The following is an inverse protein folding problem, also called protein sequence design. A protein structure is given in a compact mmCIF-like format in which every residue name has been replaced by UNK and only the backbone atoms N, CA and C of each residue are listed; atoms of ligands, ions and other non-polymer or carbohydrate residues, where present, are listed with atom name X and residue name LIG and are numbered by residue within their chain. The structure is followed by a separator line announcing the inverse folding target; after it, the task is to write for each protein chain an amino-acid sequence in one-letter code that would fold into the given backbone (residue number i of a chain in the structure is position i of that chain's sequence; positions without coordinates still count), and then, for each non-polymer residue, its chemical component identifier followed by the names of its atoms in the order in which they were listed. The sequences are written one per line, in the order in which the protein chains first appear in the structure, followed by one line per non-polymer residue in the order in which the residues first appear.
data_IF_690962764988
#
_entry.id   IF_690962764988
#
_cell.length_a   1.000
_cell.length_b   1.000
_cell.length_c   1.000
_cell.angle_alpha   90.00
_cell.angle_beta   90.00
_cell.angle_gamma   90.00
#
_symmetry.space_group_name_H-M   'P 1'
#
loop_
_entity.id
_entity.type
_entity.pdbx_description
1 polymer ?
#
# COMPACT_ATOMS: atom_id res chain seq x y z
N UNK A 1 0.94 -19.97 -49.80
CA UNK A 1 -0.22 -20.63 -49.62
C UNK A 1 -0.21 -21.07 -48.32
N UNK A 2 -2.13 -20.70 -47.53
CA UNK A 2 -2.25 -21.02 -46.35
C UNK A 2 -2.10 -19.35 -44.89
N UNK A 3 -2.62 -19.10 -45.15
CA UNK A 3 -3.20 -18.02 -43.94
C UNK A 3 -3.71 -18.84 -42.87
N UNK A 4 -3.20 -17.93 -42.11
CA UNK A 4 -3.91 -18.48 -40.68
C UNK A 4 -3.55 -17.17 -39.40
N UNK A 5 -4.59 -16.04 -39.38
CA UNK A 5 -5.42 -15.36 -38.76
C UNK A 5 -5.25 -14.85 -37.44
N UNK A 6 -4.60 -13.59 -36.78
CA UNK A 6 -4.74 -13.62 -35.47
C UNK A 6 -4.95 -12.53 -35.09
N UNK A 7 -6.42 -12.18 -34.20
CA UNK A 7 -6.91 -11.29 -33.78
C UNK A 7 -5.98 -10.32 -32.77
N UNK A 8 -5.85 -8.99 -32.72
CA UNK A 8 -5.56 -8.61 -31.69
C UNK A 8 -5.80 -6.67 -31.94
N UNK A 9 -6.59 -6.27 -31.12
CA UNK A 9 -6.67 -5.31 -30.33
C UNK A 9 -8.01 -4.58 -30.42
N UNK A 10 -8.53 -4.72 -29.03
CA UNK A 10 -9.83 -3.82 -28.72
C UNK A 10 -9.39 -2.48 -28.23
N UNK A 11 -9.57 -1.56 -29.21
CA UNK A 11 -9.04 -0.24 -28.71
C UNK A 11 -9.79 0.40 -27.92
N UNK A 12 -8.89 1.00 -26.52
CA UNK A 12 -10.04 1.87 -25.93
C UNK A 12 -9.44 3.23 -26.04
N UNK A 13 -10.92 3.80 -26.41
CA UNK A 13 -11.26 4.75 -27.12
C UNK A 13 -11.67 6.07 -25.84
N UNK A 14 -10.86 6.63 -25.58
CA UNK A 14 -10.11 7.98 -25.05
C UNK A 14 -10.48 8.96 -26.15
N UNK A 15 -11.34 9.71 -26.70
CA UNK A 15 -11.58 10.93 -27.39
C UNK A 15 -10.91 12.11 -26.54
N UNK A 16 -9.55 12.34 -27.42
CA UNK A 16 -9.43 13.91 -27.15
C UNK A 16 -8.54 14.09 -28.53
N UNK A 17 -9.73 14.25 -29.22
CA UNK A 17 -9.09 15.73 -30.69
C UNK A 17 -9.84 16.33 -31.00
N UNK A 18 -9.70 17.35 -30.69
CA UNK A 18 -9.84 18.98 -31.69
C UNK A 18 -9.46 20.09 -30.60
N UNK A 19 -7.86 19.96 -30.88
CA UNK A 19 -7.63 21.31 -30.86
C UNK A 19 -7.22 22.44 -32.30
N UNK A 20 -8.50 22.68 -32.75
CA UNK A 20 -8.62 24.13 -33.98
C UNK A 20 -7.99 25.19 -33.08
N UNK A 21 -6.14 25.57 -33.95
CA UNK A 21 -5.73 26.62 -33.66
C UNK A 21 -6.43 27.62 -35.18
N UNK A 22 -6.54 28.97 -34.62
CA UNK A 22 -5.96 29.91 -35.56
C UNK A 22 -6.21 31.16 -35.15
N UNK A 23 -4.94 32.18 -34.81
CA UNK A 23 -4.98 32.88 -34.84
C UNK A 23 -4.99 33.55 -36.50
N UNK A 24 -5.63 35.02 -36.23
CA UNK A 24 -5.45 36.02 -37.15
C UNK A 24 -6.33 37.16 -36.86
N UNK A 25 -5.49 38.26 -36.77
CA UNK A 25 -5.90 39.66 -36.43
C UNK A 25 -7.95 40.42 -36.55
N UNK A 26 -7.84 41.21 -35.81
CA UNK A 26 -8.09 42.95 -36.52
C UNK A 26 -8.05 43.44 -35.60
N UNK A 27 -6.86 44.40 -35.42
CA UNK A 27 -6.71 46.06 -35.32
C UNK A 27 -7.93 46.93 -36.21
N UNK A 28 -7.98 47.91 -34.85
CA UNK A 28 -8.71 49.50 -34.87
C UNK A 28 -9.91 49.59 -35.82
N UNK A 29 -10.70 50.58 -35.15
CA UNK A 29 -11.51 50.85 -35.28
C UNK A 29 -12.41 52.35 -34.53
N UNK A 30 -11.39 53.31 -34.49
CA UNK A 30 -11.48 54.74 -33.69
C UNK A 30 -13.43 55.30 -34.15
N UNK A 31 -13.70 55.76 -33.08
CA UNK A 31 -14.29 57.32 -33.18
C UNK A 31 -14.48 57.97 -31.51
N UNK A 32 -14.22 58.93 -31.46
CA UNK A 32 -14.36 59.66 -30.01
C UNK A 32 -15.63 60.60 -30.66
N UNK A 33 -16.28 61.48 -29.41
CA UNK A 33 -17.09 62.41 -29.76
C UNK A 33 -18.47 61.81 -29.65
N UNK A 34 -19.39 62.54 -28.31
CA UNK A 34 -20.33 62.36 -28.08
C UNK A 34 -20.49 63.38 -26.93
N UNK A 35 -20.71 64.57 -26.51
CA UNK A 35 -21.19 65.56 -25.91
C UNK A 35 -22.35 64.70 -24.36
N UNK A 36 -21.94 64.86 -23.34
CA UNK A 36 -22.84 64.68 -22.39
C UNK A 36 -22.60 65.96 -21.26
N UNK A 37 -23.28 66.49 -20.58
CA UNK A 37 -23.79 67.67 -20.17
C UNK A 37 -23.64 67.54 -18.71
N UNK A 38 -23.04 68.34 -18.24
CA UNK A 38 -23.02 68.81 -16.29
C UNK A 38 -24.46 69.17 -16.14
N UNK A 39 -25.13 68.98 -15.48
CA UNK A 39 -26.03 69.27 -14.55
C UNK A 39 -26.40 68.30 -13.33
N UNK A 40 -26.28 69.18 -12.22
CA UNK A 40 -26.62 69.12 -10.67
C UNK A 40 -26.07 68.21 -9.97
N UNK A 41 -25.64 68.84 -8.52
CA UNK A 41 -24.90 67.86 -7.15
C UNK A 41 -26.47 67.74 -6.68
N UNK A 42 -26.56 66.43 -5.98
CA UNK A 42 -27.42 66.27 -4.78
C UNK A 42 -26.00 65.09 -3.94
N UNK A 43 -25.90 65.33 -2.75
CA UNK A 43 -24.74 64.37 -2.11
C UNK A 43 -25.98 63.68 -1.14
N UNK A 44 -26.07 61.73 -1.56
CA UNK A 44 -27.24 60.99 -0.86
C UNK A 44 -26.99 61.51 0.80
N UNK A 45 -27.95 60.86 1.12
CA UNK A 45 -28.23 61.60 2.18
C UNK A 45 -28.27 60.16 3.51
N UNK A 46 -26.98 60.20 4.83
CA UNK A 46 -26.79 59.47 5.35
C UNK A 46 -27.61 58.07 5.77
N UNK A 47 -26.98 57.10 5.07
CA UNK A 47 -27.31 55.73 5.57
C UNK A 47 -27.53 55.27 7.46
N UNK A 48 -28.31 55.30 7.92
CA UNK A 48 -28.80 54.98 9.45
C UNK A 48 -27.26 53.97 9.27
N UNK A 49 -26.98 54.09 10.92
CA UNK A 49 -26.34 53.19 11.14
C UNK A 49 -26.36 52.03 11.15
N UNK A 50 -25.35 51.05 10.13
CA UNK A 50 -25.85 49.43 10.51
C UNK A 50 -25.40 49.12 11.93
N UNK A 51 -26.81 49.08 12.94
CA UNK A 51 -26.38 48.16 14.08
C UNK A 51 -25.73 47.07 13.66
N UNK A 52 -24.49 46.76 14.32
CA UNK A 52 -23.63 45.97 15.13
C UNK A 52 -24.79 44.69 15.26
N UNK A 53 -24.97 43.62 14.68
CA UNK A 53 -25.57 42.73 15.20
C UNK A 53 -24.53 42.17 16.08
N UNK A 54 -23.89 42.03 16.96
CA UNK A 54 -23.84 41.52 17.97
C UNK A 54 -24.19 40.37 17.06
N UNK A 55 -22.74 39.76 16.69
CA UNK A 55 -22.85 38.26 16.52
C UNK A 55 -22.75 37.80 17.09
N UNK A 56 -23.67 37.27 18.15
CA UNK A 56 -23.56 36.69 19.09
C UNK A 56 -24.17 35.78 18.63
N UNK A 57 -22.51 34.34 18.84
CA UNK A 57 -22.39 33.56 18.52
C UNK A 57 -23.32 32.24 19.24
N UNK A 58 -24.19 32.22 18.31
CA UNK A 58 -25.35 31.16 19.14
C UNK A 58 -24.66 29.79 19.28
N UNK A 59 -24.41 29.72 20.28
CA UNK A 59 -23.74 29.05 21.13
C UNK A 59 -24.93 27.89 21.03
N UNK A 60 -25.08 26.85 19.96
CA UNK A 60 -25.56 25.94 19.94
C UNK A 60 -25.39 25.11 21.39
N UNK A 61 -26.59 24.71 21.70
CA UNK A 61 -26.99 24.33 23.27
C UNK A 61 -26.66 22.95 23.10
N UNK A 62 -25.75 22.69 23.98
CA UNK A 62 -25.30 21.11 24.09
C UNK A 62 -25.02 20.32 23.65
N UNK A 63 -24.06 20.26 22.40
CA UNK A 63 -23.58 18.84 21.98
C UNK A 63 -22.93 18.71 23.49
N UNK A 64 -23.16 17.01 23.51
CA UNK A 64 -22.53 16.53 25.00
C UNK A 64 -20.90 16.19 24.73
N UNK A 65 -20.35 16.81 25.07
CA UNK A 65 -18.91 16.39 24.84
C UNK A 65 -18.48 15.09 24.53
N UNK A 66 -18.49 14.81 22.88
CA UNK A 66 -17.97 13.36 22.67
C UNK A 66 -16.51 13.27 22.56
N UNK A 67 -15.89 12.49 22.73
CA UNK A 67 -14.29 12.54 23.11
C UNK A 67 -13.94 11.69 21.81
N UNK A 68 -14.56 11.08 21.02
CA UNK A 68 -14.54 10.78 19.40
C UNK A 68 -14.39 11.78 18.93
N UNK A 69 -15.26 12.54 18.97
CA UNK A 69 -15.48 13.95 17.84
C UNK A 69 -14.46 14.89 18.33
N UNK A 70 -13.68 14.63 19.79
CA UNK A 70 -12.88 15.57 19.75
C UNK A 70 -11.55 15.41 19.67
N UNK A 71 -11.43 13.89 19.32
CA UNK A 71 -10.29 13.43 18.82
C UNK A 71 -9.62 13.40 17.49
N UNK A 72 -10.83 13.37 16.37
CA UNK A 72 -10.92 13.77 14.84
C UNK A 72 -10.92 15.09 14.54
N UNK A 73 -11.08 15.84 15.42
CA UNK A 73 -10.99 17.37 15.14
C UNK A 73 -9.53 18.12 15.05
N UNK A 74 -8.48 17.31 15.99
CA UNK A 74 -6.90 17.36 16.18
C UNK A 74 -6.51 16.37 15.43
N UNK A 75 -5.94 16.92 14.51
CA UNK A 75 -5.00 16.42 13.49
C UNK A 75 -3.73 15.51 13.90
N UNK A 76 -3.33 16.08 15.24
CA UNK A 76 -1.99 14.39 16.33
C UNK A 76 -2.76 13.43 16.05
N UNK A 77 -3.64 13.69 17.26
CA UNK A 77 -4.97 13.10 17.64
C UNK A 77 -5.16 11.81 16.63
N UNK A 78 -5.80 12.47 15.83
CA UNK A 78 -6.11 11.37 14.40
C UNK A 78 -5.38 10.80 13.55
N UNK A 79 -3.92 11.16 13.48
CA UNK A 79 -2.90 10.14 12.97
C UNK A 79 -2.69 9.39 13.90
N UNK A 80 -2.41 9.27 15.12
CA UNK A 80 -2.27 8.61 16.09
C UNK A 80 -3.57 7.32 16.75
N UNK A 81 -4.67 7.89 16.31
CA UNK A 81 -5.66 6.99 16.38
C UNK A 81 -5.46 5.94 15.13
N UNK A 82 -5.87 6.58 13.84
CA UNK A 82 -6.18 6.13 12.73
C UNK A 82 -4.80 5.12 12.70
N UNK A 83 -3.53 5.30 12.66
CA UNK A 83 -2.52 3.90 12.62
C UNK A 83 -3.03 2.92 13.22
N UNK A 84 -3.35 3.10 14.73
CA UNK A 84 -3.41 1.90 15.49
C UNK A 84 -4.86 1.26 15.38
N UNK A 85 -5.80 1.79 14.66
CA UNK A 85 -6.88 1.23 14.39
C UNK A 85 -6.60 -0.08 13.33
N UNK A 86 -7.45 -1.35 13.67
CA UNK A 86 -7.77 -2.72 12.79
C UNK A 86 -8.28 -2.20 11.16
N UNK A 87 -7.36 -2.90 10.05
CA UNK A 87 -7.60 -2.68 9.05
C UNK A 87 -9.57 -2.37 8.59
N UNK A 88 -9.76 -3.65 9.17
CA UNK A 88 -11.55 -3.63 9.49
C UNK A 88 -12.04 -2.38 9.99
N UNK A 89 -11.98 -2.33 11.00
CA UNK A 89 -12.03 -1.05 11.57
C UNK A 89 -12.25 0.40 11.61
N UNK A 90 -11.04 0.75 10.52
CA UNK A 90 -10.69 2.07 9.53
C UNK A 90 -11.74 1.77 8.26
N UNK A 91 -12.05 0.32 8.16
CA UNK A 91 -12.76 0.38 6.53
C UNK A 91 -14.36 1.25 7.08
N UNK A 92 -14.87 0.26 8.49
CA UNK A 92 -16.45 0.56 8.68
C UNK A 92 -16.26 1.76 9.62
N UNK A 93 -15.31 2.48 9.56
CA UNK A 93 -15.28 4.03 10.63
C UNK A 93 -15.65 4.91 9.04
N UNK A 94 -14.77 4.29 7.98
CA UNK A 94 -14.69 5.23 6.71
C UNK A 94 -15.77 5.17 6.03
N UNK A 95 -16.53 4.04 6.72
CA UNK A 95 -18.27 3.71 6.04
C UNK A 95 -19.38 4.45 6.85
N UNK A 96 -19.11 4.92 8.14
CA UNK A 96 -19.94 4.94 9.26
C UNK A 96 -20.20 6.63 9.54
N UNK A 97 -19.10 7.11 10.26
CA UNK A 97 -18.58 8.25 10.20
C UNK A 97 -18.40 9.32 9.15
N UNK A 98 -19.10 10.19 8.86
CA UNK A 98 -18.41 11.37 7.89
C UNK A 98 -17.71 12.11 8.07
N UNK A 99 -17.40 12.55 9.33
CA UNK A 99 -16.18 13.37 9.46
C UNK A 99 -14.94 12.45 9.78
N UNK A 100 -14.89 10.99 9.90
CA UNK A 100 -14.10 10.36 10.02
C UNK A 100 -13.61 10.26 8.60
N UNK A 101 -14.59 9.80 7.35
CA UNK A 101 -14.52 9.73 6.25
C UNK A 101 -13.44 11.24 5.65
N UNK A 102 -14.24 12.11 5.80
CA UNK A 102 -13.83 13.63 5.12
C UNK A 102 -12.38 13.86 5.99
N UNK A 103 -11.80 13.62 6.80
CA UNK A 103 -10.20 13.63 7.29
C UNK A 103 -9.64 12.51 6.65
N UNK A 104 -9.91 11.44 6.77
CA UNK A 104 -9.15 10.21 6.17
C UNK A 104 -8.88 10.63 4.25
N UNK A 105 -9.65 11.19 3.83
CA UNK A 105 -9.77 11.43 2.25
C UNK A 105 -8.90 12.91 2.16
N UNK A 106 -8.26 13.67 3.37
CA UNK A 106 -7.63 15.42 3.40
C UNK A 106 -6.39 14.43 3.20
N UNK A 107 -6.07 13.24 4.16
CA UNK A 107 -5.04 13.10 4.66
C UNK A 107 -4.48 11.39 4.15
N UNK A 108 -5.26 11.37 3.53
CA UNK A 108 -5.24 9.58 2.77
C UNK A 108 -3.29 9.44 2.06
N UNK A 109 -2.69 10.15 1.66
CA UNK A 109 -1.41 9.57 1.44
C UNK A 109 -1.06 9.26 2.70
N UNK A 110 -0.69 10.38 3.32
CA UNK A 110 0.00 10.42 4.90
C UNK A 110 -0.67 9.15 5.82
N UNK A 111 -1.79 9.05 5.92
CA UNK A 111 -2.08 7.80 6.71
C UNK A 111 -1.92 6.26 6.62
N UNK A 112 -2.29 6.15 4.95
CA UNK A 112 -1.91 4.88 4.38
C UNK A 112 -0.11 4.34 4.62
N UNK A 113 0.29 5.60 4.18
CA UNK A 113 1.77 5.67 4.40
C UNK A 113 2.29 5.02 5.54
N UNK A 114 1.85 5.77 6.96
CA UNK A 114 2.22 5.19 7.80
C UNK A 114 1.60 4.54 8.40
N UNK A 115 0.65 4.22 8.48
CA UNK A 115 0.07 2.62 8.56
C UNK A 115 0.76 1.28 8.14
N UNK A 116 1.40 1.44 7.12
CA UNK A 116 1.92 0.62 6.60
C UNK A 116 3.65 0.41 7.14
N UNK A 117 3.76 1.72 7.29
CA UNK A 117 5.20 2.20 8.03
C UNK A 117 5.57 1.66 9.27
N UNK A 118 4.29 1.50 10.29
CA UNK A 118 4.41 1.34 11.82
C UNK A 118 4.66 0.29 11.79
N UNK A 119 3.53 -0.83 11.44
CA UNK A 119 4.02 -2.35 11.48
C UNK A 119 5.21 -2.87 11.13
N UNK A 120 5.37 -2.84 9.82
CA UNK A 120 6.35 -3.31 8.43
C UNK A 120 7.36 -2.40 7.94
N UNK A 121 8.25 -1.50 8.37
CA UNK A 121 9.09 -0.10 8.10
C UNK A 121 9.70 -0.74 6.72
N UNK A 122 10.43 -1.87 6.79
CA UNK A 122 11.43 -2.21 5.70
C UNK A 122 10.52 -2.73 4.94
N UNK A 123 9.44 -3.65 5.18
CA UNK A 123 8.28 -3.95 4.06
C UNK A 123 8.24 -2.54 3.28
N UNK A 124 7.45 -1.81 3.77
CA UNK A 124 6.70 -1.08 3.34
C UNK A 124 7.91 0.07 2.05
N UNK A 125 9.01 0.02 2.75
CA UNK A 125 10.22 0.92 1.71
C UNK A 125 10.86 -0.28 0.53
N UNK A 126 10.66 -1.59 0.82
CA UNK A 126 10.74 -2.31 -0.01
C UNK A 126 9.88 -2.15 -1.19
N UNK A 127 8.89 -2.64 -0.78
CA UNK A 127 7.17 -2.03 -1.72
C UNK A 127 6.80 -1.01 -1.79
N UNK A 128 7.65 -0.66 -2.50
CA UNK A 128 6.76 0.78 -2.52
C UNK A 128 6.01 0.57 -4.03
N UNK A 129 4.42 1.57 -3.38
CA UNK A 129 3.26 1.38 -4.42
C UNK A 129 3.62 2.16 -5.54
N UNK A 130 5.09 2.59 -6.13
CA UNK A 130 4.94 3.53 -7.22
C UNK A 130 5.41 1.69 -8.17
N UNK A 131 5.71 0.82 -7.52
CA UNK A 131 5.85 -0.38 -8.15
C UNK A 131 4.84 -1.00 -8.75
N UNK A 132 3.97 -0.92 -8.20
CA UNK A 132 2.39 -1.99 -7.98
C UNK A 132 0.68 -0.68 -8.09
N UNK A 133 1.13 -0.13 -9.30
CA UNK A 133 -0.11 1.24 -9.62
C UNK A 133 -1.64 0.62 -9.26
N UNK A 134 -1.51 -0.58 -9.80
CA UNK A 134 -2.99 -1.55 -9.79
C UNK A 134 -3.54 -1.54 -8.36
N UNK A 135 -2.26 -1.30 -7.08
CA UNK A 135 -3.14 -1.01 -5.65
C UNK A 135 -3.10 0.04 -5.44
N UNK A 136 -3.32 1.18 -6.46
CA UNK A 136 -3.17 2.79 -6.04
C UNK A 136 -4.76 2.99 -6.70
N UNK A 137 -5.09 3.85 -6.04
CA UNK A 137 -6.20 4.78 -6.54
C UNK A 137 -6.08 6.23 -6.24
N UNK A 138 -7.03 6.80 -7.51
CA UNK A 138 -7.06 8.38 -7.71
C UNK A 138 -7.22 9.01 -6.19
N UNK A 139 -6.72 10.35 -6.33
CA UNK A 139 -6.64 10.83 -4.74
C UNK A 139 -8.43 11.40 -4.56
N UNK A 140 -8.92 11.05 -3.87
CA UNK A 140 -10.25 11.41 -3.84
C UNK A 140 -10.12 13.02 -3.29
N UNK A 141 -9.34 13.70 -2.85
CA UNK A 141 -9.40 15.27 -3.38
C UNK A 141 -8.75 15.74 -4.73
N UNK A 142 -8.68 14.54 -5.41
CA UNK A 142 -8.31 15.28 -6.78
C UNK A 142 -7.14 15.98 -6.46
N UNK A 143 -6.20 16.17 -5.87
CA UNK A 143 -5.37 16.66 -5.72
C UNK A 143 -3.95 16.69 -7.17
N UNK A 144 -3.64 17.46 -8.23
CA UNK A 144 -3.46 17.49 -9.21
C UNK A 144 -1.71 17.13 -9.13
N UNK A 145 -1.13 16.13 -10.19
CA UNK A 145 -0.19 15.39 -9.91
C UNK A 145 0.70 16.28 -10.95
N UNK A 146 2.12 16.67 -9.94
CA UNK A 146 3.00 17.12 -9.98
C UNK A 146 2.95 18.69 -11.43
N UNK A 147 2.31 19.56 -11.28
CA UNK A 147 2.14 20.53 -12.46
C UNK A 147 0.88 20.62 -13.47
N UNK A 148 0.81 19.23 -13.50
CA UNK A 148 -0.57 18.84 -14.56
C UNK A 148 -1.89 19.04 -14.00
N UNK A 149 -2.46 19.84 -13.97
CA UNK A 149 -4.00 20.15 -13.41
C UNK A 149 -5.02 18.98 -13.72
N UNK A 150 -4.74 18.73 -14.85
CA UNK A 150 -5.58 17.57 -15.38
C UNK A 150 -5.66 16.17 -15.39
N UNK A 151 -4.53 15.84 -14.27
CA UNK A 151 -5.00 14.53 -14.04
C UNK A 151 -4.70 14.17 -12.45
N UNK A 152 -5.67 13.69 -11.61
CA UNK A 152 -5.19 13.68 -10.25
C UNK A 152 -4.42 12.58 -10.46
N UNK A 153 -3.36 13.14 -9.09
CA UNK A 153 -2.13 11.81 -8.04
C UNK A 153 -3.21 10.80 -8.64
N UNK A 154 -1.91 9.64 -8.10
CA UNK A 154 -2.36 8.24 -7.88
C UNK A 154 -1.81 8.14 -6.41
N UNK A 155 -2.41 7.53 -5.41
CA UNK A 155 -2.06 7.54 -3.94
C UNK A 155 -2.33 5.77 -3.42
N UNK A 156 -0.81 5.43 -2.55
CA UNK A 156 -1.68 4.11 -2.18
C UNK A 156 -3.01 3.80 -1.64
N UNK A 157 -3.13 2.39 -2.07
CA UNK A 157 -4.41 2.40 -1.01
C UNK A 157 -4.28 1.39 0.07
N UNK A 158 -5.64 1.48 1.12
CA UNK A 158 -5.62 0.05 2.09
C UNK A 158 -5.17 -1.07 1.58
N UNK A 159 -5.50 -1.09 0.20
CA UNK A 159 -5.39 -2.82 -0.31
C UNK A 159 -3.51 -3.17 -0.51
N UNK A 160 -3.11 -1.58 -0.82
CA UNK A 160 -1.33 -1.60 -0.71
C UNK A 160 -0.75 -2.07 0.63
N UNK A 161 -1.64 -1.35 1.48
CA UNK A 161 -1.11 -1.92 3.12
C UNK A 161 -1.31 -2.94 3.75
N UNK A 162 -2.70 -3.82 3.16
CA UNK A 162 -2.65 -5.27 3.43
C UNK A 162 -1.67 -5.86 3.04
N UNK A 163 -1.16 -6.32 1.58
CA UNK A 163 -0.70 -6.54 0.87
C UNK A 163 0.87 -6.25 1.65
N UNK A 164 1.61 -5.24 1.87
CA UNK A 164 2.97 -5.21 2.41
C UNK A 164 2.83 -5.49 3.94
N UNK A 165 1.98 -5.59 4.47
CA UNK A 165 1.93 -5.96 6.31
C UNK A 165 1.83 -7.31 5.84
N UNK A 166 1.06 -8.25 4.85
CA UNK A 166 0.92 -9.90 4.87
C UNK A 166 2.13 -9.94 4.37
N UNK A 167 2.97 -9.77 3.19
CA UNK A 167 4.40 -9.87 3.05
C UNK A 167 5.44 -10.24 4.73
N UNK A 168 5.56 -9.07 5.02
CA UNK A 168 6.47 -8.88 5.86
C UNK A 168 6.13 -9.93 7.06
N UNK A 169 4.75 -10.78 7.43
CA UNK A 169 4.14 -11.49 8.10
C UNK A 169 4.64 -12.69 7.67
N UNK A 170 4.62 -13.01 6.13
CA UNK A 170 5.21 -14.12 5.50
C UNK A 170 6.29 -14.27 5.48
N UNK A 171 7.33 -13.31 5.47
CA UNK A 171 8.56 -13.58 4.96
C UNK A 171 9.33 -13.94 6.72
N UNK A 172 8.76 -13.25 7.69
CA UNK A 172 9.31 -13.37 8.85
C UNK A 172 8.63 -14.82 9.53
N UNK A 173 7.38 -15.08 9.00
CA UNK A 173 6.68 -16.61 9.37
C UNK A 173 7.83 -17.69 8.68
N UNK A 174 8.25 -17.80 7.22
CA UNK A 174 9.45 -18.63 7.02
C UNK A 174 10.72 -18.63 7.97
N UNK A 175 11.36 -17.74 7.88
CA UNK A 175 12.66 -17.80 9.27
C UNK A 175 11.99 -18.00 10.65
N UNK A 176 11.18 -17.52 11.09
CA UNK A 176 10.42 -18.10 12.66
C UNK A 176 10.59 -20.06 12.42
N UNK A 177 9.57 -20.15 11.66
CA UNK A 177 9.27 -21.19 11.06
C UNK A 177 11.08 -22.73 11.13
N UNK A 178 11.73 -21.85 10.08
CA UNK A 178 13.16 -22.01 10.23
C UNK A 178 13.64 -22.48 11.40
N UNK A 179 13.59 -21.20 11.78
CA UNK A 179 14.22 -20.93 13.41
C UNK A 179 14.33 -22.02 14.08
N UNK A 180 12.88 -22.05 14.41
CA UNK A 180 12.44 -23.13 15.72
C UNK A 180 12.81 -24.41 15.59
N UNK A 181 13.33 -24.75 14.23
CA UNK A 181 14.00 -26.11 13.71
C UNK A 181 15.34 -26.03 13.82
N UNK A 182 16.10 -25.00 14.53
CA UNK A 182 17.39 -24.91 14.92
C UNK A 182 18.00 -23.85 13.73
N UNK A 183 17.32 -23.58 12.38
CA UNK A 183 18.24 -22.72 11.55
C UNK A 183 18.13 -21.18 11.97
N UNK A 184 19.55 -21.15 12.39
CA UNK A 184 19.74 -19.62 12.92
C UNK A 184 19.89 -18.16 11.48
N UNK A 185 19.06 -17.14 11.29
CA UNK A 185 19.50 -16.56 10.22
C UNK A 185 20.14 -15.05 10.53
N UNK A 186 21.06 -14.46 9.90
CA UNK A 186 21.27 -13.28 10.04
C UNK A 186 19.73 -12.27 9.96
N UNK A 187 19.76 -10.80 11.02
CA UNK A 187 19.19 -9.90 10.92
C UNK A 187 18.58 -9.74 9.49
N UNK A 188 19.39 -9.52 8.64
CA UNK A 188 19.24 -8.84 7.25
C UNK A 188 18.60 -9.76 6.27
N UNK A 189 18.75 -11.14 6.40
CA UNK A 189 17.66 -12.38 6.31
C UNK A 189 16.38 -11.75 5.50
N UNK A 190 15.44 -11.28 6.29
CA UNK A 190 14.49 -10.56 6.29
C UNK A 190 14.07 -9.77 5.37
N UNK A 191 15.19 -8.90 5.08
CA UNK A 191 15.21 -7.85 3.78
C UNK A 191 15.21 -8.26 2.54
N UNK A 192 16.49 -9.43 2.75
CA UNK A 192 16.85 -10.07 1.65
C UNK A 192 15.50 -10.55 0.71
N UNK A 193 14.75 -11.58 1.62
CA UNK A 193 13.98 -12.23 1.64
C UNK A 193 12.83 -11.30 0.54
N UNK A 194 12.53 -10.26 1.29
CA UNK A 194 11.33 -9.16 0.76
C UNK A 194 11.69 -8.65 -0.85
N UNK A 195 13.44 -8.44 -1.13
CA UNK A 195 14.19 -8.07 -2.18
C UNK A 195 13.33 -8.97 -2.98
N UNK A 196 13.97 -10.58 -2.88
CA UNK A 196 13.91 -11.71 -3.65
C UNK A 196 12.53 -11.47 -4.39
N UNK A 197 11.20 -11.67 -2.94
CA UNK A 197 10.26 -12.04 -3.38
C UNK A 197 9.64 -10.60 -4.63
N UNK A 198 10.21 -9.50 -3.97
CA UNK A 198 9.70 -8.37 -5.26
C UNK A 198 10.18 -9.08 -6.48
N UNK A 199 11.92 -8.96 -6.55
CA UNK A 199 11.97 -9.29 -7.82
C UNK A 199 11.18 -11.21 -8.63
N UNK A 200 10.45 -12.03 -7.90
CA UNK A 200 9.89 -13.02 -8.37
C UNK A 200 8.65 -12.11 -9.20
N UNK A 201 8.14 -11.25 -8.71
CA UNK A 201 6.92 -10.64 -9.28
C UNK A 201 7.27 -9.95 -10.22
N UNK A 202 8.39 -9.32 -10.08
CA UNK A 202 8.87 -8.46 -11.71
C UNK A 202 8.09 -9.26 -12.90
N UNK A 203 7.44 -8.80 -14.14
CA UNK A 203 7.31 -9.39 -14.97
C UNK A 203 8.04 -9.45 -16.03
N UNK A 204 8.99 -8.36 -15.96
CA UNK A 204 9.82 -7.54 -17.45
C UNK A 204 11.10 -8.40 -16.97
N UNK A 205 11.91 -9.23 -18.13
CA UNK A 205 13.53 -9.55 -17.49
C UNK A 205 14.54 -8.15 -17.67
N UNK A 206 13.94 -7.23 -18.17
CA UNK A 206 15.06 -6.29 -18.26
C UNK A 206 15.01 -5.83 -17.16
N UNK A 207 13.65 -5.76 -16.13
CA UNK A 207 13.55 -4.53 -14.84
C UNK A 207 14.37 -5.49 -13.65
N UNK A 208 14.16 -6.72 -14.15
CA UNK A 208 15.17 -8.11 -13.02
C UNK A 208 16.16 -7.30 -13.25
N UNK A 209 16.85 -7.61 -14.56
CA UNK A 209 18.19 -7.28 -14.67
C UNK A 209 18.66 -5.72 -14.27
N UNK A 210 17.86 -4.82 -14.33
CA UNK A 210 18.29 -3.39 -14.16
C UNK A 210 17.96 -3.59 -12.07
N UNK A 211 17.05 -4.14 -11.64
CA UNK A 211 16.87 -4.44 -10.39
C UNK A 211 18.56 -5.26 -9.47
N UNK A 212 18.80 -6.01 -10.36
CA UNK A 212 20.02 -6.86 -9.88
C UNK A 212 21.16 -6.38 -10.55
N UNK A 213 21.13 -5.67 -10.91
CA UNK A 213 22.74 -4.92 -11.00
C UNK A 213 22.37 -3.62 -10.52
N UNK A 214 21.32 -3.04 -9.80
CA UNK A 214 22.10 -2.35 -8.89
C UNK A 214 22.29 -2.33 -7.71
N UNK A 215 23.50 -2.43 -7.22
CA UNK A 215 23.89 -1.90 -5.87
C UNK A 215 23.65 -1.47 -4.40
N UNK A 216 22.90 -0.56 -4.87
CA UNK A 216 22.32 0.09 -3.46
C UNK A 216 21.57 -0.56 -3.47
N UNK A 217 20.73 -1.40 -4.09
CA UNK A 217 19.26 -2.03 -3.57
C UNK A 217 20.10 -3.58 -3.00
N UNK A 218 20.58 -4.39 -3.93
CA UNK A 218 21.21 -5.41 -4.09
C UNK A 218 23.03 -5.51 -3.53
N UNK A 219 23.00 -5.38 -2.01
CA UNK A 219 24.60 -5.29 -1.53
C UNK A 219 25.07 -6.84 -1.32
N UNK A 220 26.30 -6.89 -1.66
CA UNK A 220 27.15 -8.27 -1.40
C UNK A 220 26.55 -8.91 -0.39
N UNK A 221 26.26 -8.28 0.45
CA UNK A 221 25.88 -9.07 1.95
C UNK A 221 24.75 -9.29 1.84
N UNK A 222 23.15 -8.82 1.07
CA UNK A 222 22.54 -10.07 0.80
C UNK A 222 22.79 -10.91 -0.27
N UNK A 223 23.48 -11.26 -1.32
CA UNK A 223 23.83 -12.28 -2.25
C UNK A 223 23.90 -13.48 -0.47
N UNK A 224 24.76 -12.63 -0.39
CA UNK A 224 25.42 -13.84 1.00
C UNK A 224 24.57 -14.51 1.64
N UNK A 225 23.51 -13.61 1.81
CA UNK A 225 22.54 -13.67 3.32
C UNK A 225 21.56 -14.81 2.02
N UNK A 226 21.17 -14.38 1.06
CA UNK A 226 20.23 -15.29 0.50
C UNK A 226 20.87 -16.34 0.16
N UNK A 227 22.00 -16.60 -0.21
CA UNK A 227 22.50 -17.96 -0.56
C UNK A 227 22.93 -19.03 1.12
N UNK A 228 23.17 -18.00 1.98
CA UNK A 228 22.66 -18.90 3.37
C UNK A 228 21.14 -19.42 3.75
N UNK A 229 20.51 -18.44 3.16
CA UNK A 229 19.16 -18.96 3.29
C UNK A 229 18.75 -20.42 2.10
N UNK A 230 19.11 -20.18 0.88
CA UNK A 230 18.89 -21.69 -0.29
C UNK A 230 19.42 -22.47 0.76
N UNK A 231 20.84 -22.68 0.98
CA UNK A 231 21.92 -23.81 1.54
C UNK A 231 20.50 -24.47 2.69
N UNK A 232 20.55 -23.28 3.88
CA UNK A 232 19.21 -23.86 4.77
C UNK A 232 18.06 -24.68 4.43
N UNK A 233 16.98 -23.82 3.11
CA UNK A 233 16.33 -24.30 3.16
C UNK A 233 16.51 -25.71 2.49
N UNK A 234 17.46 -25.93 1.63
CA UNK A 234 17.81 -27.51 1.23
C UNK A 234 18.41 -28.36 1.89
N UNK A 235 18.27 -27.95 3.58
CA UNK A 235 19.02 -28.93 4.70
C UNK A 235 17.72 -29.25 5.09
N UNK A 236 16.51 -28.64 4.75
CA UNK A 236 15.51 -28.92 5.62
C UNK A 236 14.19 -29.65 4.68
N UNK A 237 14.27 -28.92 3.70
CA UNK A 237 13.41 -29.91 3.11
C UNK A 237 13.65 -31.22 2.82
N UNK A 238 14.88 -31.70 2.47
CA UNK A 238 15.35 -33.53 2.47
C UNK A 238 15.57 -33.92 3.10
N UNK A 239 15.07 -33.26 4.71
CA UNK A 239 15.81 -34.00 5.63
C UNK A 239 15.67 -35.21 5.90
N UNK A 240 16.29 -36.33 6.22
CA UNK A 240 16.45 -37.85 6.17
C UNK A 240 15.72 -38.22 7.40
N UNK A 241 15.20 -37.70 8.28
CA UNK A 241 14.46 -38.13 9.56
C UNK A 241 13.01 -37.37 10.16
N UNK A 242 13.10 -36.16 9.17
CA UNK A 242 11.40 -35.63 9.47
C UNK A 242 11.06 -34.90 8.14
N UNK A 243 11.82 -34.85 6.91
CA UNK A 243 11.75 -34.14 5.36
C UNK A 243 11.32 -35.55 4.29
N UNK A 244 9.70 -35.24 4.56
CA UNK A 244 9.35 -36.22 3.30
C UNK A 244 9.59 -35.36 1.73
N UNK A 245 10.50 -34.48 2.00
CA UNK A 245 10.62 -33.51 0.86
C UNK A 245 11.70 -34.11 -0.14
N UNK A 246 11.58 -33.69 -1.59
CA UNK A 246 12.64 -34.13 -2.23
C UNK A 246 13.41 -33.41 -2.77
N UNK A 247 14.96 -33.36 -3.21
CA UNK A 247 15.89 -32.91 -3.32
C UNK A 247 15.68 -30.97 -4.26
N UNK A 248 14.73 -31.45 -5.12
CA UNK A 248 14.21 -30.50 -5.72
C UNK A 248 13.20 -29.38 -5.25
N UNK A 249 12.38 -29.82 -4.46
CA UNK A 249 11.59 -28.96 -3.91
C UNK A 249 11.50 -27.61 -3.67
N UNK A 250 12.79 -27.11 -2.80
CA UNK A 250 13.18 -25.79 -2.88
C UNK A 250 13.20 -24.61 -3.67
N UNK A 251 13.71 -25.30 -5.15
CA UNK A 251 13.58 -25.18 -6.28
C UNK A 251 12.50 -25.21 -6.88
N UNK A 252 11.68 -26.14 -6.65
CA UNK A 252 10.06 -25.64 -6.95
C UNK A 252 9.56 -24.53 -6.17
N UNK A 253 9.77 -24.50 -5.11
CA UNK A 253 8.87 -23.51 -4.97
C UNK A 253 9.35 -22.20 -4.97
N UNK A 254 10.88 -22.03 -5.03
CA UNK A 254 11.02 -20.69 -5.19
C UNK A 254 11.38 -20.64 -6.85
N UNK A 255 10.86 -20.82 -7.37
CA UNK A 255 10.59 -20.57 -8.85
C UNK A 255 8.71 -20.16 -9.11
N UNK A 256 7.52 -20.29 -7.72
CA UNK A 256 6.64 -19.74 -7.84
C UNK A 256 6.84 -18.15 -7.69
N UNK A 257 5.47 -17.76 -8.39
CA UNK A 257 5.15 -15.88 -8.23
C UNK A 257 5.27 -15.46 -6.87
N UNK A 258 5.27 -15.91 -5.92
CA UNK A 258 5.20 -15.99 -4.61
C UNK A 258 5.77 -16.66 -3.50
N UNK A 259 6.28 -16.33 -2.09
CA UNK A 259 6.52 -16.88 -0.85
C UNK A 259 5.93 -17.32 -0.05
N UNK A 260 4.14 -17.18 -0.74
CA UNK A 260 3.41 -17.47 0.67
C UNK A 260 3.10 -19.07 0.43
N UNK A 261 3.73 -20.11 -1.19
CA UNK A 261 3.32 -21.22 -1.24
C UNK A 261 4.85 -22.22 -0.65
N UNK A 262 5.65 -20.96 -0.45
CA UNK A 262 7.20 -22.15 0.63
C UNK A 262 6.53 -21.69 2.00
N UNK A 263 6.13 -20.24 2.53
CA UNK A 263 5.80 -20.73 3.93
C UNK A 263 4.78 -21.63 4.23
N UNK A 264 3.46 -21.54 3.45
CA UNK A 264 2.35 -22.68 4.08
C UNK A 264 2.94 -24.15 3.66
N UNK A 265 3.97 -24.63 3.03
CA UNK A 265 4.95 -25.49 2.98
C UNK A 265 5.34 -26.29 4.44
N UNK A 266 6.54 -25.22 4.59
CA UNK A 266 7.23 -25.01 5.71
C UNK A 266 6.75 -24.88 6.95
N UNK A 267 5.35 -24.32 7.32
CA UNK A 267 3.91 -24.62 8.30
C UNK A 267 3.67 -25.18 8.44
N UNK A 268 3.12 -26.24 7.40
CA UNK A 268 2.37 -27.15 7.48
C UNK A 268 2.96 -28.40 7.91
N UNK A 269 4.54 -28.62 7.34
CA UNK A 269 5.48 -29.62 8.13
C UNK A 269 5.66 -29.14 9.56
N UNK A 270 5.35 -28.10 9.87
CA UNK A 270 5.61 -28.05 11.29
C UNK A 270 4.36 -28.25 12.29
N UNK A 271 3.20 -28.21 11.84
CA UNK A 271 2.11 -27.78 12.20
C UNK A 271 2.05 -29.95 12.75
N UNK A 272 2.50 -30.53 11.35
CA UNK A 272 2.45 -32.00 11.50
C UNK A 272 3.29 -32.96 12.34
N UNK A 273 4.48 -31.75 12.65
CA UNK A 273 6.00 -32.56 13.72
C UNK A 273 4.95 -31.99 15.04
N UNK A 274 4.37 -31.38 15.25
CA UNK A 274 3.55 -31.11 16.80
C UNK A 274 2.87 -31.80 16.85
N UNK A 275 1.50 -32.19 15.59
CA UNK A 275 1.00 -33.65 15.99
C UNK A 275 1.41 -34.72 16.62
N UNK A 276 2.50 -34.95 15.65
CA UNK A 276 3.08 -36.26 15.28
C UNK A 276 4.13 -36.89 17.10
N UNK A 277 4.14 -35.30 17.43
CA UNK A 277 5.20 -35.66 18.60
C UNK A 277 4.22 -35.70 19.96
N UNK A 278 2.86 -35.35 19.99
CA UNK A 278 1.94 -35.37 20.91
C UNK A 278 1.87 -36.78 20.64
N UNK A 279 0.94 -37.35 19.54
CA UNK A 279 0.63 -39.09 19.84
C UNK A 279 1.96 -40.20 19.81
N UNK A 280 3.20 -39.63 19.91
CA UNK A 280 3.87 -40.40 20.39
C UNK A 280 4.13 -40.48 21.91
N UNK A 281 3.77 -39.06 22.41
CA UNK A 281 3.84 -39.15 23.94
C UNK A 281 2.92 -40.00 24.29
N UNK A 282 1.68 -40.31 23.58
CA UNK A 282 0.29 -41.25 24.25
C UNK A 282 0.39 -42.50 24.21
N UNK A 283 1.24 -43.20 23.42
CA UNK A 283 1.29 -44.09 23.54
C UNK A 283 1.41 -44.74 25.05
N UNK A 284 0.80 -45.82 25.51
CA UNK A 284 0.99 -46.20 26.84
C UNK A 284 1.89 -47.47 26.72
N UNK A 285 3.41 -47.50 27.35
CA UNK A 285 4.03 -48.30 27.23
C UNK A 285 3.04 -49.73 28.08
N UNK A 286 3.29 -50.79 26.61
CA UNK A 286 2.46 -52.08 26.62
C UNK A 286 3.57 -53.10 28.27
N UNK A 287 2.80 -53.83 29.23
CA UNK A 287 3.37 -53.99 30.08
C UNK A 287 4.66 -55.11 29.86
N UNK A 288 5.28 -55.19 29.75
CA UNK A 288 6.75 -56.24 29.42
C UNK A 288 5.83 -57.52 30.26
N UNK A 289 5.17 -58.19 29.38
CA UNK A 289 5.32 -59.90 30.14
C UNK A 289 6.36 -60.78 30.23
N UNK A 290 6.62 -60.58 31.35
CA UNK A 290 7.57 -61.63 31.95
C UNK A 290 7.13 -63.13 32.04
N UNK A 291 8.00 -63.39 30.67
CA UNK A 291 7.77 -65.33 30.79
C UNK A 291 9.20 -65.70 32.07
#
# INVERSE_FOLDING_TARGET
MADESWPAKGKSKRLAENLGVDDRDEASKSRASGLIRASDCSPPPPSPPKRRSDRETSVRPNERFNIYKAILRHPNHFFQFAIRLPSATVVDLYAIDKEFHYRFNNYSTSIVSDYAYYPAPHAAFIFSWIIFPELCISDPLLKSMDGRSLLARDIPSLRWTKMVIYRDRVTRGILTCLGLEGHRFHRGTHVTLMKFWLLMEMQITAMREAFLRDDKVWTDMDIVFFHLFLVKLDMRLPDPILGNGMCELSHMLLTQKSLSLLYKVVAMVQALQDINEIYECEQPEEPESME
#
